data_IF_621974582862
#
_entry.id   IF_621974582862
#
_cell.length_a   1.000
_cell.length_b   1.000
_cell.length_c   1.000
_cell.angle_alpha   90.00
_cell.angle_beta   90.00
_cell.angle_gamma   90.00
#
_symmetry.space_group_name_H-M   'P 1'
#
loop_
_entity.id
_entity.type
_entity.pdbx_description
1 polymer ?
#
# COMPACT_ATOMS: atom_id res chain seq x y z
N UNK A 1 -1.35 13.63 19.59
CA UNK A 1 -1.49 11.84 18.95
C UNK A 1 -1.76 12.12 17.59
N UNK A 2 -1.11 11.60 16.51
CA UNK A 2 -1.00 12.04 15.27
C UNK A 2 -0.48 10.72 14.56
N UNK A 3 -1.32 10.23 13.50
CA UNK A 3 -0.53 8.79 12.77
C UNK A 3 -0.23 9.30 11.40
N UNK A 4 0.70 7.96 10.88
CA UNK A 4 0.65 8.39 9.04
C UNK A 4 -0.83 8.29 8.90
N UNK A 5 -1.40 9.40 8.13
CA UNK A 5 -2.58 9.89 7.14
C UNK A 5 -3.22 10.76 8.27
N UNK A 6 -2.91 11.73 9.40
CA UNK A 6 -3.31 12.47 10.13
C UNK A 6 -3.36 14.05 9.85
N UNK A 7 -2.88 13.73 8.72
CA UNK A 7 -2.31 15.11 7.39
C UNK A 7 -3.41 15.49 7.17
N UNK A 8 -3.70 17.40 7.02
CA UNK A 8 -4.90 17.96 6.37
C UNK A 8 -5.48 16.93 5.10
N UNK A 9 -6.74 16.49 5.33
CA UNK A 9 -6.99 15.79 3.95
C UNK A 9 -7.14 16.71 3.23
N UNK A 10 -6.92 16.49 1.52
CA UNK A 10 -6.77 17.51 0.74
C UNK A 10 -7.99 17.14 -0.30
N UNK A 11 -9.38 18.25 0.31
CA UNK A 11 -10.82 17.63 -0.35
C UNK A 11 -10.44 17.49 -2.39
N UNK A 12 -9.80 17.35 -3.07
CA UNK A 12 -9.48 16.59 -4.46
C UNK A 12 -9.20 15.17 -4.18
N UNK A 13 -8.48 14.34 -2.71
CA UNK A 13 -7.92 13.15 -2.87
C UNK A 13 -8.72 12.38 -2.10
N UNK A 14 -9.37 11.16 -2.27
CA UNK A 14 -10.11 10.03 -1.70
C UNK A 14 -9.37 9.41 -0.48
N UNK A 15 -8.70 9.48 -0.42
CA UNK A 15 -6.89 9.21 0.69
C UNK A 15 -5.41 9.05 0.20
N UNK A 16 -4.73 8.38 0.98
CA UNK A 16 -3.63 7.29 0.88
C UNK A 16 -3.79 6.16 0.79
N UNK A 17 -2.74 5.70 -0.19
CA UNK A 17 -2.83 4.47 -0.92
C UNK A 17 -2.70 3.15 0.03
N UNK A 18 -1.93 3.59 1.13
CA UNK A 18 -1.42 2.55 2.19
C UNK A 18 -2.94 2.13 3.05
N UNK A 19 -4.24 2.99 3.49
CA UNK A 19 -4.99 2.72 3.75
C UNK A 19 -6.18 1.80 3.02
N UNK A 20 -6.05 1.28 1.76
CA UNK A 20 -6.87 0.66 1.53
C UNK A 20 -6.53 -0.72 0.92
N UNK A 21 -7.41 -1.62 0.90
CA UNK A 21 -6.87 -3.18 0.70
C UNK A 21 -6.66 -3.11 -0.77
N UNK A 22 -5.62 -3.26 -1.51
CA UNK A 22 -4.66 -3.69 -2.70
C UNK A 22 -4.55 -4.50 -3.12
N UNK A 23 -4.98 -5.22 -4.63
CA UNK A 23 -4.75 -6.52 -4.64
C UNK A 23 -2.81 -6.11 -5.65
N UNK A 24 -2.40 -6.73 -5.87
CA UNK A 24 -0.94 -6.41 -6.42
C UNK A 24 -0.55 -7.91 -7.35
N UNK A 25 -0.62 -7.48 -8.24
CA UNK A 25 -0.11 -8.88 -9.40
C UNK A 25 1.11 -9.47 -9.53
N UNK A 26 1.95 -8.47 -8.96
CA UNK A 26 3.62 -8.84 -8.65
C UNK A 26 3.25 -9.97 -7.38
N UNK A 27 2.69 -9.41 -6.54
CA UNK A 27 2.16 -10.99 -5.18
C UNK A 27 1.99 -11.86 -5.91
N UNK A 28 0.90 -11.61 -6.68
CA UNK A 28 0.15 -12.98 -7.60
C UNK A 28 0.84 -13.71 -8.25
N UNK A 29 1.48 -13.15 -8.96
CA UNK A 29 2.73 -13.61 -9.97
C UNK A 29 3.93 -14.72 -9.39
N UNK A 30 4.56 -13.62 -8.13
CA UNK A 30 5.19 -14.86 -7.34
C UNK A 30 4.71 -15.60 -6.38
N UNK A 31 3.39 -15.77 -6.36
CA UNK A 31 2.50 -16.94 -5.87
C UNK A 31 2.18 -17.76 -6.81
N UNK A 32 2.56 -17.80 -7.95
CA UNK A 32 2.04 -18.67 -8.99
C UNK A 32 0.65 -18.81 -9.52
N UNK A 33 0.40 -17.95 -9.62
CA UNK A 33 -1.18 -17.51 -9.65
C UNK A 33 -1.29 -17.24 -11.31
N UNK A 34 -0.50 -16.64 -12.17
CA UNK A 34 -0.36 -15.89 -13.14
C UNK A 34 0.21 -17.10 -14.17
N UNK A 35 -0.58 -18.02 -14.52
CA UNK A 35 0.08 -19.29 -15.25
C UNK A 35 -0.81 -19.33 -16.90
N UNK A 36 -0.01 -19.38 -17.48
CA UNK A 36 -0.74 -19.06 -19.46
C UNK A 36 -1.32 -20.25 -19.33
N UNK A 37 -2.68 -19.90 -20.27
CA UNK A 37 -3.33 -21.82 -20.38
C UNK A 37 -4.42 -21.02 -19.22
N UNK A 38 -3.84 -21.19 -18.30
CA UNK A 38 -4.71 -21.90 -16.98
C UNK A 38 -5.48 -21.01 -15.96
N UNK A 39 -6.79 -21.76 -15.72
CA UNK A 39 -7.43 -20.87 -14.78
C UNK A 39 -7.03 -21.54 -12.85
N UNK A 40 -6.70 -20.58 -12.45
CA UNK A 40 -6.08 -20.38 -10.95
C UNK A 40 -7.47 -19.63 -9.95
N UNK A 41 -7.07 -19.90 -8.29
CA UNK A 41 -7.94 -19.32 -7.96
C UNK A 41 -7.21 -19.02 -6.23
N UNK A 42 -7.58 -18.00 -5.42
CA UNK A 42 -6.82 -17.89 -4.68
C UNK A 42 -8.09 -17.42 -3.31
N UNK A 43 -7.76 -16.97 -2.54
CA UNK A 43 -8.37 -15.83 -1.09
C UNK A 43 -7.26 -15.42 -0.37
N UNK A 44 -7.68 -13.67 -0.76
CA UNK A 44 -6.73 -13.08 -0.26
C UNK A 44 -7.56 -12.25 0.98
N UNK A 45 -6.83 -12.29 1.74
CA UNK A 45 -7.18 -11.81 3.20
C UNK A 45 -6.57 -10.13 3.94
N UNK A 46 -7.13 -9.20 4.00
CA UNK A 46 -6.83 -8.39 4.51
C UNK A 46 -7.45 -7.86 6.40
N UNK A 47 -6.38 -8.20 7.26
CA UNK A 47 -6.41 -7.85 8.78
C UNK A 47 -6.02 -6.51 9.23
N UNK A 48 -5.33 -5.40 8.45
CA UNK A 48 -4.53 -4.25 8.88
C UNK A 48 -5.28 -2.87 8.75
N UNK A 49 -6.25 -3.07 8.03
CA UNK A 49 -6.87 -1.78 7.37
C UNK A 49 -8.12 -1.51 7.48
N UNK A 50 -9.48 -2.30 8.05
CA UNK A 50 -10.65 -2.08 8.28
C UNK A 50 -10.89 -2.77 9.43
N UNK A 51 -11.91 -2.35 10.59
CA UNK A 51 -12.52 -2.57 11.57
C UNK A 51 -12.32 -4.12 11.63
N UNK A 52 -13.23 -4.63 10.01
CA UNK A 52 -13.53 -6.47 10.07
C UNK A 52 -12.54 -6.37 8.80
N UNK A 53 -12.03 -7.67 8.85
CA UNK A 53 -11.36 -8.68 8.08
C UNK A 53 -11.82 -8.50 6.84
N UNK A 54 -11.23 -7.74 5.73
CA UNK A 54 -11.85 -8.18 4.57
C UNK A 54 -11.43 -9.52 3.93
N UNK A 55 -12.25 -10.53 3.20
CA UNK A 55 -11.45 -11.48 2.72
C UNK A 55 -12.48 -11.52 0.92
N UNK A 56 -11.81 -11.95 0.06
CA UNK A 56 -12.07 -11.92 -0.97
C UNK A 56 -11.74 -13.54 -1.51
N UNK A 57 -12.55 -14.04 -2.27
CA UNK A 57 -11.80 -15.16 -3.99
C UNK A 57 -11.80 -14.14 -5.01
N UNK A 58 -10.29 -14.63 -5.39
CA UNK A 58 -10.03 -14.21 -6.92
C UNK A 58 -9.94 -15.64 -7.37
N UNK A 59 -10.47 -15.26 -9.10
CA UNK A 59 -10.51 -16.28 -10.02
C UNK A 59 -9.82 -15.69 -10.96
N UNK A 60 -8.69 -16.39 -11.33
CA UNK A 60 -7.83 -15.88 -12.68
C UNK A 60 -7.94 -17.10 -14.00
N UNK A 61 -8.47 -16.45 -14.68
CA UNK A 61 -8.35 -16.88 -16.06
C UNK A 61 -7.67 -16.43 -16.93
N UNK A 62 -6.35 -17.19 -17.29
CA UNK A 62 -5.99 -16.89 -18.35
C UNK A 62 -5.80 -18.07 -19.79
N UNK A 63 -6.54 -18.67 -20.03
CA UNK A 63 -6.50 -19.91 -20.51
C UNK A 63 -6.53 -19.40 -22.18
N UNK A 64 -7.19 -18.29 -22.30
CA UNK A 64 -7.46 -17.56 -23.60
C UNK A 64 -6.99 -16.05 -23.39
N UNK A 65 -5.78 -15.65 -24.02
CA UNK A 65 -5.03 -14.63 -24.05
C UNK A 65 -6.08 -13.21 -24.45
N UNK A 66 -7.01 -13.56 -25.28
CA UNK A 66 -7.95 -12.45 -25.88
C UNK A 66 -8.99 -12.13 -25.07
N UNK A 67 -9.78 -13.00 -23.67
CA UNK A 67 -10.71 -12.70 -22.58
C UNK A 67 -10.00 -13.17 -21.44
N UNK A 68 -8.34 -13.01 -21.04
CA UNK A 68 -7.94 -12.93 -19.87
C UNK A 68 -8.54 -12.22 -18.82
N UNK A 69 -8.84 -12.61 -17.79
CA UNK A 69 -9.67 -11.98 -16.64
C UNK A 69 -9.78 -12.52 -15.71
N UNK A 70 -9.71 -11.67 -13.95
CA UNK A 70 -9.73 -11.82 -12.94
C UNK A 70 -11.11 -11.50 -12.54
N UNK A 71 -11.92 -12.26 -11.93
CA UNK A 71 -12.92 -11.84 -11.28
C UNK A 71 -12.97 -12.10 -9.12
N UNK A 72 -13.18 -10.83 -8.85
CA UNK A 72 -13.07 -10.53 -7.37
C UNK A 72 -14.49 -11.14 -6.91
N UNK A 73 -14.36 -11.61 -5.79
CA UNK A 73 -15.58 -11.89 -4.75
C UNK A 73 -15.35 -12.04 -3.66
N UNK A 74 -16.30 -11.17 -2.68
CA UNK A 74 -16.15 -11.32 -0.91
C UNK A 74 -16.42 -12.19 -0.87
N UNK A 75 -15.36 -12.64 0.04
CA UNK A 75 -16.10 -13.93 0.81
C UNK A 75 -16.56 -13.68 2.29
N UNK A 76 -17.55 -14.26 2.28
CA UNK A 76 -18.21 -14.27 4.04
C UNK A 76 -19.59 -12.68 3.29
N UNK A 77 -20.96 -13.36 3.38
CA UNK A 77 -22.35 -12.76 3.17
C UNK A 77 -22.73 -11.44 3.56
N UNK A 78 -22.31 -10.95 3.71
CA UNK A 78 -22.43 -9.14 4.13
C UNK A 78 -22.13 -8.19 3.27
N UNK A 79 -21.43 -8.39 1.85
CA UNK A 79 -21.15 -7.41 0.36
C UNK A 79 -21.14 -8.46 -0.46
N UNK A 80 -21.32 -7.20 -2.21
CA UNK A 80 -21.94 -7.36 -3.22
C UNK A 80 -20.16 -6.99 -3.60
N UNK A 81 -18.92 -7.34 -3.52
CA UNK A 81 -18.30 -7.36 -4.02
C UNK A 81 -18.38 -8.27 -5.44
N UNK A 82 -18.70 -8.10 -6.54
CA UNK A 82 -18.94 -9.38 -7.86
C UNK A 82 -18.08 -8.55 -9.14
N UNK A 83 -17.11 -8.28 -9.35
CA UNK A 83 -16.50 -7.21 -9.66
C UNK A 83 -15.88 -8.62 -11.18
N UNK A 84 -15.57 -7.93 -12.35
CA UNK A 84 -14.73 -8.73 -13.40
C UNK A 84 -13.25 -7.63 -13.82
N UNK A 85 -12.56 -8.20 -13.53
CA UNK A 85 -11.29 -7.14 -14.30
C UNK A 85 -10.65 -8.16 -15.35
N UNK A 86 -10.70 -6.93 -16.56
CA UNK A 86 -9.56 -7.68 -17.78
C UNK A 86 -8.01 -7.92 -17.06
N UNK A 87 -7.49 -9.01 -17.87
CA UNK A 87 -6.05 -9.00 -17.84
C UNK A 87 -5.67 -8.89 -19.34
N UNK A 88 -4.44 -8.30 -19.08
CA UNK A 88 -3.85 -7.92 -20.61
C UNK A 88 -2.93 -8.83 -20.44
N UNK A 89 -1.90 -9.27 -21.51
CA UNK A 89 -0.82 -10.73 -20.74
C UNK A 89 0.14 -10.20 -22.31
N UNK A 90 1.21 -9.55 -22.52
CA UNK A 90 2.24 -9.13 -23.35
C UNK A 90 3.06 -10.24 -23.50
N UNK A 91 4.01 -11.20 -24.57
CA UNK A 91 5.02 -11.42 -24.43
C UNK A 91 6.29 -10.82 -24.38
N UNK A 92 7.05 -11.78 -23.38
CA UNK A 92 8.40 -11.13 -23.18
C UNK A 92 9.69 -11.35 -24.30
N UNK A 93 10.53 -10.41 -24.53
CA UNK A 93 11.42 -10.96 -25.33
C UNK A 93 12.31 -12.21 -25.36
N UNK A 94 12.32 -12.11 -23.83
CA UNK A 94 13.30 -13.53 -23.48
C UNK A 94 12.66 -14.56 -22.99
N UNK A 95 11.38 -14.65 -23.19
CA UNK A 95 10.30 -15.86 -22.93
C UNK A 95 9.41 -15.11 -21.73
N UNK A 96 8.41 -15.77 -21.51
CA UNK A 96 7.50 -15.48 -20.01
C UNK A 96 6.20 -14.39 -20.94
N UNK A 97 5.55 -14.41 -20.41
CA UNK A 97 4.16 -12.97 -20.60
C UNK A 97 4.38 -12.13 -19.43
N UNK A 98 4.22 -11.23 -19.71
CA UNK A 98 4.05 -10.02 -18.18
C UNK A 98 2.31 -9.67 -18.45
N UNK A 99 1.47 -10.24 -17.38
CA UNK A 99 0.37 -9.80 -16.94
C UNK A 99 0.25 -8.28 -16.51
N UNK A 100 -0.67 -7.15 -17.22
CA UNK A 100 -1.36 -6.09 -16.81
C UNK A 100 -2.58 -6.15 -16.25
N UNK A 101 -3.16 -5.42 -15.30
CA UNK A 101 -4.69 -5.29 -14.70
C UNK A 101 -5.19 -4.24 -15.84
N UNK A 102 -6.23 -4.44 -16.47
CA UNK A 102 -6.96 -2.88 -17.30
C UNK A 102 -7.69 -2.76 -15.86
N UNK A 103 -7.83 -1.10 -15.60
CA UNK A 103 -8.82 -0.56 -14.79
C UNK A 103 -9.80 -0.57 -15.63
N UNK A 104 -11.09 -1.52 -14.14
CA UNK A 104 -11.99 -0.88 -14.92
C UNK A 104 -12.70 0.31 -15.38
N UNK A 105 -12.46 1.57 -14.41
CA UNK A 105 -12.36 2.85 -14.76
C UNK A 105 -11.87 3.25 -16.03
N UNK A 106 -10.70 3.31 -16.23
CA UNK A 106 -10.03 4.46 -17.12
C UNK A 106 -9.51 3.17 -18.14
N UNK A 107 -9.65 1.84 -18.28
CA UNK A 107 -9.08 0.90 -19.44
C UNK A 107 -7.64 0.98 -19.09
N UNK A 108 -6.69 1.81 -18.31
CA UNK A 108 -5.69 1.82 -18.64
C UNK A 108 -4.51 0.33 -17.73
N UNK A 109 -3.98 0.31 -18.57
CA UNK A 109 -2.43 -0.95 -17.66
C UNK A 109 -2.14 -0.42 -16.41
N UNK A 110 -2.13 -1.26 -15.42
CA UNK A 110 -1.85 -1.35 -13.63
C UNK A 110 -1.27 -2.76 -13.48
N UNK A 111 -0.53 -2.28 -12.51
CA UNK A 111 -0.14 -3.49 -11.52
C UNK A 111 -0.78 -3.73 -10.25
N UNK A 112 -2.20 -2.63 -9.61
CA UNK A 112 -2.17 -2.62 -8.40
C UNK A 112 -3.36 -2.47 -8.53
N UNK A 113 -4.66 -2.76 -8.20
CA UNK A 113 -5.90 -2.28 -7.91
C UNK A 113 -6.29 -2.24 -6.37
N UNK A 114 -7.19 -1.23 -5.74
CA UNK A 114 -6.99 -0.69 -4.59
C UNK A 114 -8.44 -0.63 -4.58
N UNK A 115 -9.27 -1.37 -3.10
CA UNK A 115 -10.61 -1.33 -2.90
C UNK A 115 -11.04 0.42 -1.89
N UNK A 116 -11.55 0.85 -3.02
CA UNK A 116 -12.07 2.29 -2.36
C UNK A 116 -13.67 2.13 -3.21
N UNK A 117 -14.73 2.14 -1.94
CA UNK A 117 -16.05 2.54 -2.39
C UNK A 117 -16.96 1.12 -2.78
N UNK A 118 -16.17 0.13 -2.39
CA UNK A 118 -16.81 -1.06 -2.67
C UNK A 118 -16.18 -1.95 -4.32
N UNK A 119 -15.35 -1.27 -4.97
CA UNK A 119 -14.79 -1.37 -6.12
C UNK A 119 -13.17 -1.46 -6.35
N UNK A 120 -12.64 -2.55 -7.02
CA UNK A 120 -11.04 -2.44 -7.02
C UNK A 120 -11.22 -1.73 -8.42
N UNK A 121 -10.19 -0.81 -8.37
CA UNK A 121 -9.79 0.00 -9.40
C UNK A 121 -8.08 1.01 -9.21
N UNK A 122 -7.76 1.33 -10.36
CA UNK A 122 -6.36 2.19 -9.97
C UNK A 122 -6.39 2.58 -9.44
N UNK A 123 -5.07 3.63 -8.76
CA UNK A 123 -4.69 4.74 -7.99
C UNK A 123 -5.26 5.88 -8.52
N UNK A 124 -5.33 6.14 -9.79
CA UNK A 124 -5.12 7.36 -10.56
C UNK A 124 -7.02 6.80 -10.46
N UNK A 125 -7.97 6.26 -11.40
CA UNK A 125 -9.01 6.47 -11.10
C UNK A 125 -9.66 6.67 -9.70
N UNK A 126 -9.03 6.21 -8.65
CA UNK A 126 -9.58 6.44 -7.25
C UNK A 126 -9.01 7.69 -6.41
N UNK A 127 -8.27 8.21 -7.39
CA UNK A 127 -7.51 9.93 -6.76
C UNK A 127 -6.88 9.42 -5.75
N UNK A 128 -6.36 8.52 -5.59
CA UNK A 128 -5.06 8.13 -4.13
C UNK A 128 -3.61 8.62 -4.34
N UNK A 129 -3.58 9.05 -3.71
CA UNK A 129 -1.76 9.66 -3.34
C UNK A 129 -0.97 8.50 -2.22
N UNK A 130 0.40 8.73 -2.34
CA UNK A 130 1.17 7.85 -1.38
C UNK A 130 1.05 8.79 -0.08
N UNK A 131 1.18 8.28 1.05
CA UNK A 131 1.16 8.91 2.48
C UNK A 131 2.06 9.66 2.72
N UNK A 132 3.32 9.27 2.17
CA UNK A 132 4.45 10.05 2.09
C UNK A 132 4.08 11.39 1.43
N UNK A 133 2.88 11.93 0.78
CA UNK A 133 2.79 12.37 -0.32
C UNK A 133 1.92 14.16 1.08
N UNK A 134 1.44 13.66 1.65
CA UNK A 134 0.29 14.26 2.84
C UNK A 134 1.36 13.89 4.22
N UNK A 135 2.76 13.47 4.07
CA UNK A 135 3.07 14.19 5.88
C UNK A 135 3.32 15.13 6.22
N UNK A 136 2.70 15.77 7.46
CA UNK A 136 3.11 16.50 8.06
C UNK A 136 4.73 16.64 8.65
N UNK A 137 5.26 17.39 8.95
CA UNK A 137 6.82 17.38 9.39
C UNK A 137 7.19 16.61 10.64
N UNK A 138 5.78 16.83 11.48
CA UNK A 138 6.16 16.31 12.70
C UNK A 138 6.16 14.44 12.59
N UNK A 139 5.36 14.10 11.09
CA UNK A 139 5.13 12.85 11.20
C UNK A 139 6.66 12.43 10.28
N UNK A 140 6.88 13.21 9.70
CA UNK A 140 7.99 12.71 8.67
C UNK A 140 9.05 12.94 9.51
N UNK A 141 9.47 13.85 11.03
CA UNK A 141 10.12 13.47 12.22
C UNK A 141 10.17 12.22 12.33
N UNK A 142 9.48 11.82 13.27
CA UNK A 142 8.35 10.37 13.73
C UNK A 142 9.01 9.11 12.79
N UNK A 143 9.02 9.08 11.78
CA UNK A 143 9.00 7.83 10.69
C UNK A 143 10.40 7.76 10.26
N UNK A 144 11.31 9.35 10.53
CA UNK A 144 12.99 9.25 10.34
C UNK A 144 13.21 8.23 11.83
N UNK A 145 12.86 9.12 13.23
CA UNK A 145 12.93 8.26 14.68
C UNK A 145 13.11 7.01 14.16
N UNK A 146 12.01 6.29 13.66
CA UNK A 146 11.17 4.75 13.84
C UNK A 146 12.22 4.00 13.01
N UNK A 147 12.72 4.88 11.85
CA UNK A 147 13.73 4.10 10.62
C UNK A 147 14.75 3.69 10.66
N UNK A 148 15.41 5.08 12.14
CA UNK A 148 16.77 4.81 12.61
C UNK A 148 16.97 3.72 13.52
N UNK A 149 15.69 3.99 14.75
CA UNK A 149 15.72 2.92 15.63
C UNK A 149 15.51 1.50 14.89
N UNK A 150 14.77 1.09 14.27
CA UNK A 150 15.18 -0.10 13.66
C UNK A 150 16.71 -0.85 12.97
N UNK A 151 16.75 0.74 12.22
CA UNK A 151 18.58 -0.21 12.07
C UNK A 151 18.90 0.10 12.54
N UNK A 152 19.23 0.71 13.87
CA UNK A 152 20.36 0.85 15.30
C UNK A 152 20.13 -0.80 16.27
N UNK A 153 18.73 -0.86 16.27
CA UNK A 153 18.08 -2.34 16.61
C UNK A 153 18.75 -3.50 15.67
N UNK A 154 18.75 -3.63 14.62
CA UNK A 154 18.88 -4.32 14.22
C UNK A 154 17.52 -5.48 13.59
N UNK A 155 17.32 -5.90 12.46
CA UNK A 155 16.18 -7.04 12.21
C UNK A 155 16.42 -8.02 11.02
N UNK A 156 15.16 -8.74 11.02
CA UNK A 156 15.87 -9.61 9.55
C UNK A 156 15.88 -9.10 8.31
N UNK A 157 16.43 -7.85 8.05
CA UNK A 157 16.78 -7.43 6.74
C UNK A 157 17.66 -7.37 6.93
N UNK A 158 18.37 -6.55 8.03
CA UNK A 158 19.54 -5.71 8.72
C UNK A 158 20.24 -6.45 9.63
N UNK A 159 21.33 -6.35 9.74
CA UNK A 159 22.27 -6.83 11.09
C UNK A 159 21.68 -5.81 11.69
N UNK A 160 22.25 -6.09 12.88
CA UNK A 160 22.55 -4.94 13.58
C UNK A 160 24.24 -3.95 14.10
N UNK A 161 24.22 -3.02 13.90
CA UNK A 161 25.90 -2.43 13.28
C UNK A 161 26.20 -2.49 14.49
N UNK A 162 28.03 -2.20 14.30
CA UNK A 162 28.58 -2.31 15.04
C UNK A 162 29.73 -1.51 14.87
N UNK A 163 30.60 -1.36 16.20
CA UNK A 163 31.77 0.31 16.11
C UNK A 163 31.09 1.01 15.38
N UNK A 164 32.16 2.13 14.87
CA UNK A 164 32.16 3.52 14.15
C UNK A 164 30.89 3.60 13.74
N UNK A 165 30.39 2.86 13.20
CA UNK A 165 29.02 2.32 12.15
C UNK A 165 27.53 2.73 12.93
N UNK A 166 27.80 1.71 14.09
CA UNK A 166 26.45 1.84 15.14
C UNK A 166 26.54 3.53 16.09
N UNK A 167 28.11 3.97 16.23
CA UNK A 167 27.99 4.75 16.80
C UNK A 167 27.22 6.04 15.87
N UNK A 168 27.70 6.24 14.68
CA UNK A 168 27.35 7.24 13.72
C UNK A 168 25.52 6.94 13.63
N UNK A 169 25.14 6.10 13.88
CA UNK A 169 23.58 5.90 13.47
C UNK A 169 22.76 5.69 15.31
N UNK A 170 23.54 5.79 15.89
CA UNK A 170 22.97 6.32 17.55
C UNK A 170 23.02 7.49 17.81
N UNK A 171 24.08 8.39 17.04
CA UNK A 171 23.85 10.04 17.00
C UNK A 171 23.05 10.28 16.02
N UNK A 172 22.60 9.99 14.92
CA UNK A 172 21.48 10.69 14.23
C UNK A 172 20.27 10.25 14.40
N UNK A 173 20.21 9.31 15.14
CA UNK A 173 18.73 8.61 16.27
C UNK A 173 18.92 9.66 17.51
N UNK A 174 19.79 10.17 18.10
CA UNK A 174 19.85 11.02 19.40
C UNK A 174 19.20 12.49 18.33
N UNK A 175 19.62 12.88 17.47
CA UNK A 175 19.62 14.48 16.33
C UNK A 175 17.87 14.42 16.17
N UNK A 176 17.54 13.13 15.21
CA UNK A 176 16.14 13.00 14.50
C UNK A 176 15.36 13.09 15.90
N UNK A 177 15.45 12.13 17.14
CA UNK A 177 14.37 12.44 17.75
C UNK A 177 14.45 13.29 18.63
N UNK A 178 15.50 14.15 19.14
CA UNK A 178 15.70 15.52 19.25
C UNK A 178 14.39 16.57 18.75
N UNK A 179 14.91 16.75 17.27
CA UNK A 179 13.73 17.50 16.27
C UNK A 179 12.74 16.60 16.13
N UNK A 180 12.29 15.50 16.44
CA UNK A 180 10.72 15.00 16.31
C UNK A 180 10.40 15.41 17.99
N UNK A 181 10.71 15.79 18.65
CA UNK A 181 10.29 16.63 19.85
C UNK A 181 9.76 18.03 19.78
N UNK A 182 11.49 18.67 19.77
CA UNK A 182 10.93 20.00 19.30
C UNK A 182 9.53 20.32 18.28
N UNK A 183 9.60 19.47 17.42
CA UNK A 183 8.16 20.06 16.37
C UNK A 183 7.07 19.12 16.94
N UNK A 184 6.88 18.56 17.94
CA UNK A 184 5.93 18.27 18.51
C UNK A 184 5.21 19.43 19.58
N UNK A 185 6.68 19.56 20.29
CA UNK A 185 6.15 20.95 21.43
C UNK A 185 5.54 22.32 20.65
N UNK A 186 6.31 22.32 19.32
CA UNK A 186 6.00 23.51 18.37
C UNK A 186 4.37 23.64 18.43
N UNK A 187 3.93 22.33 17.96
CA UNK A 187 2.78 21.91 17.64
C UNK A 187 1.67 22.15 18.57
N UNK A 188 2.25 21.89 19.30
CA UNK A 188 1.60 22.01 20.85
C UNK A 188 0.90 22.82 21.35
N UNK A 189 1.76 24.22 21.08
CA UNK A 189 1.76 25.71 21.40
C UNK A 189 1.28 26.17 20.56
N UNK A 190 1.09 26.04 19.87
CA UNK A 190 0.14 26.65 18.44
C UNK A 190 -1.49 25.91 18.80
N UNK A 191 -1.60 25.05 18.75
CA UNK A 191 -2.85 24.23 19.35
C UNK A 191 -3.69 25.20 20.81
N UNK A 192 -2.50 25.91 21.61
CA UNK A 192 -2.99 25.89 22.66
C UNK A 192 -3.40 27.65 22.62
N UNK A 193 -2.66 28.04 21.88
CA UNK A 193 -2.91 29.52 21.29
C UNK A 193 -4.38 29.79 20.14
N UNK A 194 -4.69 28.50 19.55
CA UNK A 194 -6.30 28.89 18.92
C UNK A 194 -7.11 28.62 19.54
N UNK A 195 -7.10 28.46 21.10
CA UNK A 195 -8.37 28.06 21.94
C UNK A 195 -8.29 28.77 22.87
N UNK A 196 -7.67 30.47 22.86
CA UNK A 196 -7.71 31.05 23.97
C UNK A 196 -8.04 32.54 22.96
#
# INVERSE_FOLDING_TARGET
>A
MGGINSGRRRSVHSGAVEQFPAIDLRILRRAGLLRSGECTYDTLRWQNQAPEALSVRIFINLSDTGDASMRIIRAGGGGTINQRVAIECVPCRYGGIRCYFLCPIEGTRCELLHLVGGMFASRKAHRLTYAAQSENELSRARRKVRALCRQVKGDARYPRPRGRNRWQKVQQLKAASSNARALYLDRLRGLVEDIL
#
